data_IF_616120035648
#
_entry.id   IF_616120035648
#
_cell.length_a   1.000
_cell.length_b   1.000
_cell.length_c   1.000
_cell.angle_alpha   90.00
_cell.angle_beta   90.00
_cell.angle_gamma   90.00
#
_symmetry.space_group_name_H-M   'P 1'
#
loop_
_entity.id
_entity.type
_entity.pdbx_description
1 polymer ?
#
# COMPACT_ATOMS: atom_id res chain seq x y z
N UNK A 1 14.22 11.41 -17.50
CA UNK A 1 15.16 10.28 -16.91
C UNK A 1 14.17 9.51 -16.45
N UNK A 2 13.44 8.61 -17.43
CA UNK A 2 13.02 6.89 -16.74
C UNK A 2 13.48 6.60 -15.32
N UNK A 3 13.51 6.90 -14.04
CA UNK A 3 13.77 5.84 -12.99
C UNK A 3 12.92 4.78 -13.81
N UNK A 4 13.98 3.80 -13.54
CA UNK A 4 13.79 2.54 -13.72
C UNK A 4 12.43 1.94 -12.56
N UNK A 5 11.45 1.93 -13.00
CA UNK A 5 10.22 0.96 -12.56
C UNK A 5 10.40 -0.39 -11.42
N UNK A 6 10.81 -0.43 -10.42
CA UNK A 6 11.15 -1.32 -10.15
C UNK A 6 9.81 -2.48 -9.66
N UNK A 7 9.56 -3.35 -10.17
CA UNK A 7 8.66 -4.41 -9.46
C UNK A 7 9.09 -5.48 -8.66
N UNK A 8 8.64 -4.73 -7.19
CA UNK A 8 8.38 -5.48 -5.96
C UNK A 8 7.70 -6.76 -6.08
N UNK A 9 7.81 -8.14 -5.25
CA UNK A 9 6.63 -9.26 -5.16
C UNK A 9 6.05 -8.01 -4.19
N UNK A 10 4.88 -8.88 -3.64
CA UNK A 10 3.40 -8.75 -3.02
C UNK A 10 4.33 -8.57 -1.55
N UNK A 11 5.14 -9.22 -1.13
CA UNK A 11 5.81 -9.22 -0.06
C UNK A 11 7.07 -8.12 0.33
N UNK A 12 7.71 -7.92 -0.69
CA UNK A 12 8.17 -6.32 -0.51
C UNK A 12 7.41 -5.56 -0.76
N UNK A 13 6.39 -5.20 -1.21
CA UNK A 13 6.16 -4.28 -1.38
C UNK A 13 5.24 -4.09 0.34
N UNK A 14 4.43 -4.50 0.60
CA UNK A 14 4.32 -4.50 2.43
C UNK A 14 5.13 -4.21 2.93
N UNK A 15 6.45 -4.81 2.77
CA UNK A 15 7.48 -4.29 3.62
C UNK A 15 8.21 -2.89 3.23
N UNK A 16 8.37 -2.54 1.96
CA UNK A 16 8.27 -1.12 1.55
C UNK A 16 7.37 -0.11 2.01
N UNK A 17 6.22 -0.33 1.90
CA UNK A 17 5.28 0.73 2.23
C UNK A 17 5.21 0.60 3.79
N UNK A 18 5.70 -0.18 4.51
CA UNK A 18 5.52 -0.28 5.91
C UNK A 18 6.63 0.50 6.65
N UNK A 19 8.13 0.41 5.88
CA UNK A 19 9.51 1.31 6.02
C UNK A 19 9.32 2.38 5.33
N UNK A 20 8.70 2.90 4.67
CA UNK A 20 9.43 4.20 3.80
C UNK A 20 8.00 5.01 3.98
N UNK A 21 6.51 4.43 4.18
CA UNK A 21 5.36 5.33 4.55
C UNK A 21 4.89 5.18 5.82
N UNK A 22 5.26 4.42 6.86
CA UNK A 22 5.17 4.12 8.26
C UNK A 22 3.66 3.44 8.37
N UNK A 23 2.89 2.43 7.55
CA UNK A 23 1.30 2.52 7.16
C UNK A 23 1.59 1.18 7.13
N UNK A 24 0.27 0.77 7.79
CA UNK A 24 0.43 -0.61 8.39
C UNK A 24 -0.62 -1.52 7.25
N UNK A 25 0.52 -1.96 6.44
CA UNK A 25 -0.25 -2.87 5.07
C UNK A 25 -0.40 -4.34 5.47
N UNK A 26 -1.18 -4.48 5.06
CA UNK A 26 -0.91 -6.85 4.91
C UNK A 26 -1.40 -6.66 3.15
N UNK A 27 -0.70 -8.37 2.83
CA UNK A 27 -1.47 -8.63 1.57
C UNK A 27 -2.93 -8.57 1.51
N UNK A 28 -3.90 -8.40 1.93
CA UNK A 28 -5.15 -8.71 1.85
C UNK A 28 -5.82 -7.53 1.12
N UNK A 29 -4.81 -5.99 2.05
CA UNK A 29 -5.24 -4.78 2.12
C UNK A 29 -5.16 -4.50 0.60
N UNK A 30 -3.75 -4.76 -0.23
CA UNK A 30 -2.37 -4.53 -0.77
C UNK A 30 -3.48 -5.16 -2.29
N UNK A 31 -3.77 -6.46 -1.82
CA UNK A 31 -4.82 -7.41 -3.12
C UNK A 31 -6.71 -6.86 -3.19
N UNK A 32 -7.01 -5.92 -2.15
CA UNK A 32 -8.28 -5.15 -2.13
C UNK A 32 -7.49 -4.23 -3.27
N UNK A 33 -6.51 -3.41 -3.11
CA UNK A 33 -6.03 -1.87 -3.63
C UNK A 33 -6.00 -2.55 -5.25
N UNK A 34 -4.96 -3.62 -5.75
CA UNK A 34 -5.16 -4.07 -6.89
C UNK A 34 -6.61 -4.25 -7.52
N UNK A 35 -7.54 -4.64 -6.88
CA UNK A 35 -9.11 -5.04 -7.46
C UNK A 35 -9.76 -3.61 -7.81
N UNK A 36 -9.21 -2.55 -7.13
CA UNK A 36 -10.04 -1.25 -7.10
C UNK A 36 -9.20 -0.65 -8.12
N UNK A 37 -7.89 -1.11 -8.85
CA UNK A 37 -7.30 -0.53 -10.03
C UNK A 37 -6.34 0.75 -9.33
N UNK A 38 -6.16 0.56 -8.27
CA UNK A 38 -5.05 1.69 -7.54
C UNK A 38 -3.52 1.61 -7.65
N UNK A 39 -3.07 0.45 -8.30
CA UNK A 39 -2.27 0.10 -7.68
C UNK A 39 -1.44 -0.45 -9.82
N UNK A 40 -0.46 -0.31 -9.96
CA UNK A 40 -0.40 -1.33 -11.01
C UNK A 40 0.50 -2.06 -11.16
N UNK A 41 -0.31 -3.70 -11.69
CA UNK A 41 0.31 -4.54 -11.48
C UNK A 41 1.24 -5.60 -12.64
N UNK A 42 1.92 -6.02 -12.69
CA UNK A 42 2.72 -7.03 -13.60
C UNK A 42 3.17 -8.58 -13.25
N UNK A 43 2.38 -9.36 -14.40
CA UNK A 43 2.58 -11.05 -14.33
C UNK A 43 3.74 -10.89 -15.25
N UNK A 44 4.62 -11.08 -14.90
CA UNK A 44 6.14 -11.91 -15.24
C UNK A 44 6.00 -13.41 -15.62
N UNK A 45 6.79 -13.69 -16.90
CA UNK A 45 6.32 -15.14 -17.13
C UNK A 45 7.33 -16.11 -16.35
N UNK A 46 6.93 -16.97 -15.21
CA UNK A 46 7.38 -18.07 -14.47
C UNK A 46 7.74 -17.15 -13.07
N UNK A 47 7.21 -15.87 -12.84
CA UNK A 47 7.11 -15.35 -11.84
C UNK A 47 6.08 -14.99 -11.02
N UNK A 48 6.15 -14.90 -9.40
CA UNK A 48 5.04 -14.30 -8.49
C UNK A 48 4.63 -12.69 -9.21
N UNK A 49 3.39 -12.48 -9.23
CA UNK A 49 2.80 -11.63 -9.43
C UNK A 49 3.46 -10.26 -8.92
N UNK A 50 3.92 -9.12 -9.62
CA UNK A 50 5.00 -7.59 -8.91
C UNK A 50 3.78 -6.59 -9.09
N UNK A 51 4.39 -5.72 -8.64
CA UNK A 51 3.46 -4.35 -7.74
C UNK A 51 4.37 -3.54 -8.60
N UNK A 52 4.43 -2.77 -9.74
CA UNK A 52 4.84 -1.43 -9.32
C UNK A 52 5.53 -0.32 -8.66
N UNK A 53 6.47 0.03 -8.02
CA UNK A 53 6.72 0.58 -7.24
C UNK A 53 6.01 1.92 -7.49
N UNK A 54 6.91 2.36 -8.60
CA UNK A 54 5.79 3.84 -8.82
C UNK A 54 4.82 4.30 -8.78
N UNK A 55 3.85 3.25 -8.82
CA UNK A 55 2.37 3.01 -8.42
C UNK A 55 2.08 3.18 -6.98
N UNK A 56 3.14 2.43 -6.35
CA UNK A 56 3.05 2.70 -4.79
C UNK A 56 3.22 3.95 -4.20
N UNK A 57 4.71 4.67 -4.91
CA UNK A 57 5.10 6.19 -4.13
C UNK A 57 4.09 7.17 -4.70
N UNK A 58 3.13 7.07 -5.95
CA UNK A 58 1.95 7.67 -6.41
C UNK A 58 1.43 7.54 -5.55
N UNK A 59 0.99 6.67 -4.84
CA UNK A 59 -0.24 6.63 -4.26
C UNK A 59 -0.27 7.08 -2.55
N UNK A 60 0.82 6.35 -2.06
CA UNK A 60 1.20 6.71 -0.85
C UNK A 60 2.08 8.45 -0.55
N UNK A 61 3.00 8.66 -1.45
CA UNK A 61 3.93 9.75 -1.78
C UNK A 61 3.64 11.14 -2.23
N UNK A 62 2.29 10.50 -2.75
CA UNK A 62 2.05 12.37 -3.82
C UNK A 62 1.42 12.94 -2.73
N UNK A 63 0.80 14.27 -3.75
CA UNK A 63 -0.23 14.93 -2.97
C UNK A 63 -1.07 14.61 -3.01
N UNK A 64 -1.84 13.29 -2.88
CA UNK A 64 -2.99 12.64 -2.27
C UNK A 64 -3.75 13.48 -1.25
N UNK A 65 -4.45 14.06 -1.17
CA UNK A 65 -5.37 14.41 0.43
C UNK A 65 -5.68 12.50 0.55
N UNK A 66 -4.85 12.39 1.23
CA UNK A 66 -5.36 11.45 2.36
C UNK A 66 -6.50 12.01 3.14
N UNK A 67 -7.66 12.22 2.60
CA UNK A 67 -8.54 12.51 3.21
C UNK A 67 -8.78 12.27 3.85
N UNK A 68 -9.00 12.57 5.96
CA UNK A 68 -9.26 12.25 6.63
C UNK A 68 -9.39 10.88 6.58
N UNK A 69 -8.53 10.06 6.84
CA UNK A 69 -8.50 8.83 7.27
C UNK A 69 -8.88 8.73 8.70
N UNK A 70 -10.05 9.30 9.22
CA UNK A 70 -10.25 9.21 10.49
C UNK A 70 -9.50 8.22 11.39
N UNK A 71 -8.40 8.33 12.15
CA UNK A 71 -8.01 8.03 13.44
C UNK A 71 -9.15 8.41 13.95
N UNK A 72 -10.14 7.49 14.14
CA UNK A 72 -11.11 6.33 14.89
C UNK A 72 -10.36 6.09 16.03
N UNK A 73 -9.76 6.63 16.75
CA UNK A 73 -9.38 6.57 18.28
C UNK A 73 -10.59 5.70 18.77
N UNK A 74 -10.42 4.39 18.53
CA UNK A 74 -11.49 3.48 19.83
C UNK A 74 -10.53 3.04 20.65
N UNK A 75 -10.65 4.46 21.65
CA UNK A 75 -10.14 4.10 23.15
C UNK A 75 -11.48 3.87 23.59
N UNK A 76 -12.59 3.06 23.38
CA UNK A 76 -13.14 2.57 24.47
C UNK A 76 -13.29 2.72 26.38
N UNK A 77 -13.87 3.60 26.37
CA UNK A 77 -13.97 3.91 28.05
C UNK A 77 -14.97 2.77 28.33
N UNK A 78 -14.33 1.62 29.35
CA UNK A 78 -15.06 1.18 29.50
C UNK A 78 -16.35 1.60 30.53
N UNK A 79 -17.69 1.57 30.82
CA UNK A 79 -18.31 1.95 31.55
C UNK A 79 -18.41 1.42 32.62
N UNK A 80 -18.04 1.67 33.81
CA UNK A 80 -18.63 1.47 35.12
C UNK A 80 -17.44 2.12 36.16
N UNK A 81 -17.88 3.00 37.04
CA UNK A 81 -18.56 3.05 38.37
C UNK A 81 -19.93 4.08 38.94
#
# INVERSE_FOLDING_TARGET
MALSDTWPTVLEAVEYIRGTYGVFMDKHKLWRLRRMGYLEWKLLPSEPLRVSKRSIDAFYGGDWPLGEVEVEKAEAEPPAA
#
